data_IF_671824240757
#
_entry.id   IF_671824240757
#
_cell.length_a   1.000
_cell.length_b   1.000
_cell.length_c   1.000
_cell.angle_alpha   90.00
_cell.angle_beta   90.00
_cell.angle_gamma   90.00
#
_symmetry.space_group_name_H-M   'P 1'
#
loop_
_entity.id
_entity.type
_entity.pdbx_description
1 polymer ?
#
# COMPACT_ATOMS: atom_id res chain seq x y z
N UNK A 1 25.88 26.60 -20.34
CA UNK A 1 25.54 25.04 -19.46
C UNK A 1 25.37 25.70 -17.83
N UNK A 2 23.76 25.34 -17.52
CA UNK A 2 23.28 25.76 -16.01
C UNK A 2 24.11 24.75 -14.96
N UNK A 3 24.35 25.22 -13.53
CA UNK A 3 24.82 24.26 -13.05
C UNK A 3 23.79 23.04 -12.71
N UNK A 4 22.80 22.70 -13.08
CA UNK A 4 21.57 21.86 -13.15
C UNK A 4 22.17 20.80 -14.16
N UNK A 5 22.31 21.65 -15.36
CA UNK A 5 22.77 20.79 -16.18
C UNK A 5 24.10 19.78 -16.13
N UNK A 6 25.25 20.81 -15.73
CA UNK A 6 26.41 20.19 -15.21
C UNK A 6 26.75 19.21 -14.11
N UNK A 7 25.41 19.02 -13.13
CA UNK A 7 24.98 18.42 -12.09
C UNK A 7 24.52 16.71 -12.60
N UNK A 8 23.58 16.75 -13.92
CA UNK A 8 22.76 15.99 -14.29
C UNK A 8 23.68 15.16 -15.45
N UNK A 9 24.54 15.26 -15.82
CA UNK A 9 25.69 15.21 -16.90
C UNK A 9 26.65 14.63 -15.49
N UNK A 10 26.94 14.33 -14.59
CA UNK A 10 27.75 13.93 -13.86
C UNK A 10 27.01 13.11 -13.59
N UNK A 11 26.05 13.29 -12.98
CA UNK A 11 25.19 12.29 -12.38
C UNK A 11 24.53 11.08 -13.81
N UNK A 12 24.65 11.59 -14.88
CA UNK A 12 24.63 10.38 -16.04
C UNK A 12 25.55 9.35 -16.24
N UNK A 13 27.37 9.83 -16.21
CA UNK A 13 28.20 9.71 -16.25
C UNK A 13 28.52 8.36 -15.02
N UNK A 14 28.01 8.81 -13.91
CA UNK A 14 28.42 7.77 -12.86
C UNK A 14 26.77 7.24 -12.15
N UNK A 15 26.64 6.11 -11.76
CA UNK A 15 25.63 5.03 -11.40
C UNK A 15 25.23 5.67 -9.59
N UNK A 16 25.58 7.28 -9.45
CA UNK A 16 25.47 7.36 -7.53
C UNK A 16 24.30 7.02 -7.34
N UNK A 17 23.40 7.77 -8.32
CA UNK A 17 21.79 7.79 -8.28
C UNK A 17 21.53 6.36 -7.91
N UNK A 18 21.65 5.62 -8.56
CA UNK A 18 20.85 4.07 -9.11
C UNK A 18 21.75 3.40 -7.53
N UNK A 19 22.81 3.46 -7.57
CA UNK A 19 23.29 2.88 -6.04
C UNK A 19 22.45 3.45 -5.14
N UNK A 20 22.34 4.93 -4.98
CA UNK A 20 21.95 5.36 -3.73
C UNK A 20 20.03 5.04 -3.45
N UNK A 21 19.58 4.93 -4.33
CA UNK A 21 17.85 3.76 -4.38
C UNK A 21 18.00 2.69 -4.21
N UNK A 22 19.14 2.06 -4.46
CA UNK A 22 19.29 0.57 -4.37
C UNK A 22 18.92 0.40 -3.01
N UNK A 23 20.60 1.14 -2.34
CA UNK A 23 20.81 0.83 -0.88
C UNK A 23 19.15 1.58 0.17
N UNK A 24 18.67 2.74 -0.04
CA UNK A 24 17.28 3.03 0.13
C UNK A 24 16.02 1.81 0.20
N UNK A 25 15.78 1.34 -0.69
CA UNK A 25 15.11 0.30 -1.21
C UNK A 25 15.86 -0.96 -0.26
N UNK A 26 16.88 -1.17 -0.13
CA UNK A 26 16.95 -2.33 1.03
C UNK A 26 16.57 -1.76 2.42
N UNK A 27 17.08 -0.63 3.14
CA UNK A 27 16.79 -0.25 4.13
C UNK A 27 15.68 -0.47 4.40
N UNK A 28 14.82 -0.08 3.31
CA UNK A 28 13.26 0.54 3.76
C UNK A 28 12.57 -0.66 3.21
N UNK A 29 13.01 -2.18 2.65
CA UNK A 29 12.65 -3.50 2.66
C UNK A 29 12.67 -4.37 4.45
N UNK A 30 13.66 -3.48 5.34
CA UNK A 30 13.84 -4.00 6.52
C UNK A 30 12.47 -4.03 7.60
N UNK A 31 11.98 -2.90 7.72
CA UNK A 31 10.48 -2.44 8.47
C UNK A 31 9.67 -3.68 7.84
N UNK A 32 9.50 -3.15 6.59
CA UNK A 32 8.47 -4.50 5.93
C UNK A 32 8.59 -5.65 5.95
N UNK A 33 9.48 -5.94 6.52
CA UNK A 33 9.76 -7.48 6.37
C UNK A 33 9.53 -7.98 8.06
N UNK A 34 10.16 -6.92 8.94
CA UNK A 34 9.53 -6.80 10.33
C UNK A 34 8.21 -7.18 10.64
N UNK A 35 7.40 -6.18 9.79
CA UNK A 35 5.60 -6.02 10.16
C UNK A 35 5.49 -7.07 9.94
N UNK A 36 5.57 -7.72 8.60
CA UNK A 36 5.48 -9.13 7.97
C UNK A 36 5.22 -10.51 9.02
N UNK A 37 6.95 -10.35 9.67
CA UNK A 37 7.07 -11.94 10.88
C UNK A 37 5.76 -10.90 11.67
N UNK A 38 5.72 -9.89 12.27
CA UNK A 38 5.14 -9.26 13.17
C UNK A 38 3.64 -9.87 13.41
N UNK A 39 3.36 -10.09 11.99
CA UNK A 39 1.53 -9.89 11.91
C UNK A 39 1.47 -11.16 12.28
N UNK A 40 2.23 -12.45 11.69
CA UNK A 40 1.98 -13.86 11.72
C UNK A 40 2.02 -13.95 13.35
N UNK A 41 2.68 -13.51 14.12
CA UNK A 41 2.57 -13.29 16.17
C UNK A 41 1.64 -13.03 16.43
N UNK A 42 0.99 -12.07 15.91
CA UNK A 42 0.16 -11.34 16.39
C UNK A 42 -1.80 -11.94 16.35
N UNK A 43 -2.06 -11.84 17.51
CA UNK A 43 -3.71 -11.71 17.80
C UNK A 43 -4.59 -11.19 16.79
N UNK A 44 -4.44 -10.63 16.24
CA UNK A 44 -5.38 -10.64 14.78
C UNK A 44 -6.45 -10.89 14.46
N UNK A 45 -6.99 -10.82 14.05
CA UNK A 45 -8.10 -11.35 13.43
C UNK A 45 -7.85 -11.99 12.19
N UNK A 46 -7.95 -13.72 11.55
CA UNK A 46 -7.91 -13.71 10.39
C UNK A 46 -7.57 -13.09 8.83
N UNK A 47 -8.74 -12.63 8.46
CA UNK A 47 -8.97 -11.56 7.84
C UNK A 47 -8.07 -10.76 7.32
N UNK A 48 -7.76 -9.78 9.01
CA UNK A 48 -7.38 -8.39 8.99
C UNK A 48 -5.80 -8.69 8.64
N UNK A 49 -5.45 -9.98 9.00
CA UNK A 49 -4.10 -10.45 9.59
C UNK A 49 -3.60 -10.86 7.94
N UNK A 50 -4.44 -11.69 6.67
CA UNK A 50 -3.72 -11.97 5.48
C UNK A 50 -4.37 -10.33 4.78
N UNK A 51 -5.45 -9.56 4.96
CA UNK A 51 -5.25 -8.27 4.23
C UNK A 51 -4.22 -7.16 4.73
N UNK A 52 -3.66 -6.86 5.34
CA UNK A 52 -2.51 -6.61 5.94
C UNK A 52 -1.07 -7.27 5.03
N UNK A 53 -1.23 -8.64 5.39
CA UNK A 53 0.25 -9.61 4.78
C UNK A 53 -0.05 -9.00 3.43
N UNK A 54 -1.09 -9.07 2.60
CA UNK A 54 -0.74 -8.96 1.73
C UNK A 54 -0.92 -7.40 0.87
N UNK A 55 -1.15 -6.69 1.79
CA UNK A 55 -0.75 -4.78 1.53
C UNK A 55 0.76 -5.16 1.89
N UNK A 56 1.38 -5.40 2.68
CA UNK A 56 2.83 -5.59 3.17
C UNK A 56 3.52 -6.40 1.96
N UNK A 57 3.28 -7.28 1.31
CA UNK A 57 4.01 -8.30 0.28
C UNK A 57 3.50 -7.00 -1.31
N UNK A 58 2.69 -6.34 -1.23
CA UNK A 58 2.57 -5.74 -2.35
C UNK A 58 3.65 -4.75 -2.08
N UNK A 59 3.72 -4.18 -1.13
CA UNK A 59 4.54 -2.84 -0.84
C UNK A 59 6.33 -3.38 -0.70
N UNK A 60 6.51 -4.13 -0.52
CA UNK A 60 7.64 -5.07 -0.84
C UNK A 60 7.85 -5.34 -2.26
N UNK A 61 7.32 -5.28 -2.62
CA UNK A 61 6.98 -5.33 -4.40
C UNK A 61 7.33 -4.55 -5.07
N UNK A 62 6.50 -3.58 -4.42
CA UNK A 62 7.29 -1.97 -4.75
C UNK A 62 9.31 -1.56 -4.66
N UNK A 63 9.18 -1.71 -3.61
CA UNK A 63 10.40 -1.62 -3.32
C UNK A 63 11.78 -2.67 -4.06
N UNK A 64 10.81 -3.84 -4.45
CA UNK A 64 11.70 -4.49 -5.49
C UNK A 64 11.76 -3.90 -6.61
N UNK A 65 10.06 -3.98 -7.38
CA UNK A 65 10.08 -3.26 -8.75
C UNK A 65 11.46 -1.91 -8.80
N UNK A 66 11.23 -1.01 -7.97
CA UNK A 66 12.30 0.06 -8.08
C UNK A 66 13.86 -0.58 -7.90
N UNK A 67 14.01 -0.89 -7.22
CA UNK A 67 15.88 -1.55 -7.13
C UNK A 67 16.13 -2.29 -8.39
N UNK A 68 15.05 -3.39 -8.89
CA UNK A 68 14.99 -3.93 -9.42
C UNK A 68 15.41 -2.79 -11.21
N UNK A 69 14.49 -1.86 -11.49
CA UNK A 69 14.44 -0.76 -12.20
C UNK A 69 15.63 0.15 -12.01
N UNK A 70 15.98 0.60 -10.85
CA UNK A 70 17.73 0.93 -10.81
C UNK A 70 18.79 -0.01 -11.19
N UNK A 71 18.80 -1.10 -10.66
CA UNK A 71 19.34 -2.16 -11.37
C UNK A 71 19.37 -2.25 -12.59
N UNK A 72 18.70 -2.42 -12.77
CA UNK A 72 18.85 -2.20 -15.33
C UNK A 72 19.09 -1.15 -15.16
N UNK A 73 18.97 0.42 -14.82
CA UNK A 73 19.70 1.62 -15.48
C UNK A 73 21.52 1.29 -15.42
N UNK A 74 21.95 0.66 -14.27
CA UNK A 74 23.36 0.39 -13.69
C UNK A 74 24.03 -0.64 -14.85
N UNK A 75 23.15 -1.41 -15.96
CA UNK A 75 23.83 -2.02 -17.50
C UNK A 75 23.07 -1.58 -18.40
N UNK A 76 22.48 -0.15 -18.57
CA UNK A 76 22.07 0.26 -19.48
C UNK A 76 23.58 1.23 -20.55
N UNK A 77 23.54 1.23 -21.29
CA UNK A 77 24.59 1.86 -22.31
C UNK A 77 24.75 3.31 -22.54
N UNK A 78 23.51 4.04 -22.08
CA UNK A 78 23.04 5.33 -23.08
C UNK A 78 22.95 6.19 -21.55
N UNK A 79 23.98 5.89 -20.30
CA UNK A 79 23.68 6.88 -19.53
C UNK A 79 22.54 5.95 -18.25
N UNK A 80 23.37 6.39 -16.89
CA UNK A 80 22.59 5.90 -15.83
C UNK A 80 21.72 6.71 -15.49
N UNK A 81 20.64 7.75 -16.11
CA UNK A 81 19.93 8.25 -15.90
C UNK A 81 18.24 7.99 -16.33
N UNK A 82 17.16 8.05 -15.96
CA UNK A 82 15.82 7.82 -17.25
C UNK A 82 15.89 9.15 -17.76
N UNK A 83 16.12 8.60 -19.11
CA UNK A 83 15.48 9.83 -20.31
C UNK A 83 13.90 9.49 -20.58
N UNK A 84 13.51 8.60 -19.94
CA UNK A 84 12.02 8.91 -20.23
C UNK A 84 11.37 7.57 -19.65
N UNK A 85 10.15 7.12 -20.45
CA UNK A 85 9.38 6.49 -19.79
C UNK A 85 9.87 4.71 -21.38
N UNK A 86 10.70 4.71 -22.62
CA UNK A 86 10.54 4.39 -23.27
C UNK A 86 11.74 3.70 -23.54
N UNK A 87 12.86 4.72 -23.14
CA UNK A 87 14.68 4.59 -22.56
C UNK A 87 15.02 4.37 -21.09
N UNK A 88 15.51 3.38 -21.07
CA UNK A 88 15.75 1.72 -20.79
C UNK A 88 14.65 1.35 -21.64
N UNK A 89 14.07 -0.33 -22.15
CA UNK A 89 13.00 -0.24 -22.08
C UNK A 89 12.47 -0.87 -21.12
N UNK A 90 11.76 -0.44 -19.74
CA UNK A 90 11.07 -0.63 -18.64
C UNK A 90 9.85 -0.49 -18.56
N UNK A 91 9.00 -0.57 -19.44
CA UNK A 91 7.48 -0.45 -19.46
C UNK A 91 6.84 -1.17 -18.86
N UNK A 92 7.36 -2.63 -18.47
CA UNK A 92 6.92 -3.80 -18.07
C UNK A 92 7.05 -3.81 -16.77
N UNK A 93 8.26 -3.42 -16.13
CA UNK A 93 9.00 -3.20 -14.41
C UNK A 93 8.20 -1.90 -14.19
N UNK A 94 7.83 -0.97 -15.07
CA UNK A 94 6.58 0.86 -14.54
C UNK A 94 5.07 0.32 -14.50
N UNK A 95 5.00 -1.17 -15.53
CA UNK A 95 3.49 -1.40 -15.40
C UNK A 95 3.02 -2.13 -13.97
N UNK A 96 4.61 -3.53 -13.91
CA UNK A 96 4.23 -3.94 -12.81
C UNK A 96 4.01 -3.11 -11.29
N UNK A 97 5.30 -1.79 -11.24
CA UNK A 97 5.04 -0.57 -10.77
C UNK A 97 4.28 -0.47 -9.86
N UNK A 98 3.52 0.52 -10.76
CA UNK A 98 2.24 1.13 -11.10
C UNK A 98 0.95 0.19 -10.62
N UNK A 99 1.15 -1.24 -10.55
CA UNK A 99 -0.25 -2.24 -10.28
C UNK A 99 0.12 -2.17 -8.90
N UNK A 100 1.15 -2.79 -8.78
CA UNK A 100 1.43 -3.08 -6.60
C UNK A 100 1.19 -1.91 -6.33
N UNK A 101 1.33 -0.59 -6.64
CA UNK A 101 1.27 0.60 -6.19
C UNK A 101 -0.20 1.02 -5.84
N UNK A 102 -0.46 0.62 -7.41
CA UNK A 102 -2.63 0.68 -6.85
C UNK A 102 -3.11 -0.28 -5.96
N UNK A 103 -2.75 -1.21 -6.32
CA UNK A 103 -3.07 -2.36 -5.54
C UNK A 103 -2.89 -2.46 -3.74
N UNK A 104 -1.62 -1.72 -3.42
CA UNK A 104 -1.56 -1.11 -1.70
C UNK A 104 -2.39 -0.35 -1.23
N UNK A 105 -2.73 0.65 -2.19
CA UNK A 105 -3.79 1.86 -2.11
C UNK A 105 -4.70 0.94 -1.79
N UNK A 106 -5.33 0.05 -2.91
CA UNK A 106 -6.82 0.00 -2.69
C UNK A 106 -6.70 -1.23 -1.49
N UNK A 107 -5.61 -1.60 -1.32
CA UNK A 107 -5.76 -2.89 0.37
C UNK A 107 -5.91 -2.07 1.42
N UNK A 108 -5.61 -0.37 1.50
CA UNK A 108 -5.14 0.17 2.59
C UNK A 108 -6.92 0.57 2.75
N UNK A 109 -7.66 1.16 1.82
CA UNK A 109 -9.23 1.50 2.02
C UNK A 109 -10.18 -0.18 2.61
N UNK A 110 -9.38 -1.65 1.99
CA UNK A 110 -10.21 -2.62 2.69
C UNK A 110 -9.78 -2.94 4.07
N UNK A 111 -8.70 -2.77 4.45
CA UNK A 111 -8.34 -2.76 5.68
C UNK A 111 -9.28 -2.18 6.58
N UNK A 112 -9.28 -0.78 6.09
CA UNK A 112 -10.40 0.36 6.75
C UNK A 112 -11.44 -0.35 6.89
N UNK A 113 -12.11 -0.76 5.88
CA UNK A 113 -13.42 -0.88 5.84
C UNK A 113 -13.64 -2.47 6.49
N UNK A 114 -12.85 -3.78 6.64
CA UNK A 114 -13.30 -4.51 7.30
C UNK A 114 -13.30 -4.23 8.49
N UNK A 115 -11.89 -3.26 9.48
CA UNK A 115 -12.01 -2.82 10.83
C UNK A 115 -13.57 -2.33 11.29
N UNK A 116 -14.09 -1.01 10.18
CA UNK A 116 -15.82 -0.81 10.04
C UNK A 116 -16.99 -2.18 10.27
N UNK A 117 -16.72 -3.09 9.67
CA UNK A 117 -17.73 -4.32 9.86
C UNK A 117 -17.44 -5.38 10.58
N UNK A 118 -15.99 -5.49 11.27
CA UNK A 118 -15.87 -5.95 12.37
C UNK A 118 -16.55 -5.50 13.50
N UNK A 119 -16.14 -4.21 13.55
CA UNK A 119 -16.74 -3.47 14.76
C UNK A 119 -18.35 -3.32 14.76
N UNK A 120 -18.97 -3.60 13.90
CA UNK A 120 -20.63 -3.17 13.82
C UNK A 120 -21.00 -4.29 14.42
N UNK A 121 -20.75 -5.52 14.21
CA UNK A 121 -21.55 -7.12 14.73
C UNK A 121 -20.64 -8.19 14.86
N UNK A 122 -19.48 -7.97 16.06
CA UNK A 122 -18.29 -8.79 16.12
C UNK A 122 -19.36 -10.45 16.22
N UNK A 123 -19.75 -10.34 17.06
CA UNK A 123 -21.05 -12.27 17.08
C UNK A 123 -21.12 -13.03 15.49
N UNK A 124 -21.71 -12.03 14.78
CA UNK A 124 -22.24 -12.63 14.18
C UNK A 124 -21.33 -12.49 12.45
N UNK A 125 -20.25 -11.72 12.44
CA UNK A 125 -18.90 -11.41 11.72
C UNK A 125 -18.40 -12.66 11.99
N UNK A 126 -17.72 -12.96 13.44
CA UNK A 126 -16.76 -14.40 13.86
C UNK A 126 -17.63 -15.86 13.16
N UNK A 127 -18.89 -15.84 13.00
CA UNK A 127 -19.56 -17.20 12.23
C UNK A 127 -19.92 -16.94 11.48
N UNK A 128 -19.48 -16.29 10.49
CA UNK A 128 -20.00 -15.95 9.23
C UNK A 128 -19.08 -16.44 8.10
N UNK A 129 -19.07 -17.73 7.64
CA UNK A 129 -18.03 -17.80 6.70
C UNK A 129 -18.48 -17.02 5.39
N UNK A 130 -19.36 -15.95 5.74
CA UNK A 130 -18.92 -14.46 4.32
C UNK A 130 -17.63 -14.10 4.44
N UNK A 131 -16.67 -14.23 6.06
CA UNK A 131 -15.86 -12.75 5.98
C UNK A 131 -14.22 -13.54 4.99
N UNK A 132 -14.12 -14.86 4.21
CA UNK A 132 -13.43 -15.05 3.71
C UNK A 132 -13.82 -14.64 2.12
N UNK A 133 -15.05 -15.22 1.73
CA UNK A 133 -15.74 -15.11 0.37
C UNK A 133 -15.25 -13.32 0.42
N UNK A 134 -15.79 -12.41 1.13
CA UNK A 134 -15.08 -11.01 0.78
C UNK A 134 -13.54 -10.79 0.46
N UNK A 135 -12.82 -11.36 1.55
CA UNK A 135 -11.62 -11.57 1.25
C UNK A 135 -11.29 -11.42 0.15
N UNK A 136 -11.31 -12.55 -0.76
CA UNK A 136 -11.18 -13.38 -1.67
C UNK A 136 -11.34 -11.76 -2.94
N UNK A 137 -13.09 -11.80 -2.93
CA UNK A 137 -13.33 -10.36 -3.55
C UNK A 137 -12.49 -9.39 -3.75
N UNK A 138 -12.06 -8.92 -2.38
CA UNK A 138 -11.36 -7.74 -2.28
C UNK A 138 -10.03 -8.06 -2.72
N UNK A 139 -9.40 -9.49 -2.63
CA UNK A 139 -7.94 -9.11 -3.32
C UNK A 139 -7.84 -9.15 -4.96
N UNK A 140 -9.10 -9.70 -5.08
CA UNK A 140 -9.14 -9.79 -7.37
C UNK A 140 -9.37 -8.30 -7.24
N UNK A 141 -10.72 -8.20 -6.22
CA UNK A 141 -11.00 -6.01 -7.27
C UNK A 141 -9.70 -5.35 -7.57
N UNK A 142 -8.50 -5.44 -5.91
CA UNK A 142 -7.13 -4.67 -5.39
C UNK A 142 -6.59 -5.03 -6.69
N UNK A 143 -6.28 -5.88 -7.26
CA UNK A 143 -5.53 -6.21 -8.49
C UNK A 143 -5.89 -6.44 -9.60
N UNK A 144 -7.15 -6.51 -9.88
CA UNK A 144 -7.91 -5.93 -11.43
C UNK A 144 -8.04 -4.55 -11.36
N UNK A 145 -8.33 -3.46 -10.05
CA UNK A 145 -8.08 -2.15 -10.66
C UNK A 145 -6.38 -1.64 -11.04
N UNK A 146 -5.43 -2.51 -9.90
CA UNK A 146 -4.06 -2.27 -10.02
C UNK A 146 -3.45 -2.16 -11.66
N UNK A 147 -3.70 -3.80 -12.01
CA UNK A 147 -3.33 -3.90 -13.20
C UNK A 147 -4.19 -2.84 -14.45
N UNK A 148 -5.64 -2.75 -14.36
CA UNK A 148 -5.88 -1.89 -15.14
C UNK A 148 -5.31 -0.89 -15.19
N UNK A 149 -5.22 0.46 -13.84
CA UNK A 149 -4.48 1.42 -14.27
C UNK A 149 -3.01 1.55 -14.70
N UNK A 150 -2.31 0.23 -14.35
CA UNK A 150 -0.63 0.12 -15.13
C UNK A 150 -1.28 0.22 -16.00
N UNK A 151 -1.70 -0.48 -16.82
CA UNK A 151 -2.46 -0.34 -18.53
C UNK A 151 -2.22 0.66 -18.61
N UNK A 152 -3.39 1.92 -18.20
CA UNK A 152 -3.64 2.71 -19.01
C UNK A 152 -2.55 3.77 -18.95
N UNK A 153 -1.94 3.72 -17.58
CA UNK A 153 -0.72 4.76 -17.67
C UNK A 153 0.28 4.23 -18.88
N UNK A 154 0.63 2.94 -18.92
CA UNK A 154 2.12 2.76 -19.55
C UNK A 154 1.91 2.13 -20.95
N UNK A 155 1.14 1.36 -20.84
CA UNK A 155 0.65 0.34 -22.15
C UNK A 155 -0.54 1.16 -23.15
N UNK A 156 -1.26 1.94 -22.72
CA UNK A 156 -2.05 2.82 -23.26
C UNK A 156 -1.21 3.96 -23.09
N UNK A 157 -0.68 4.38 -22.17
CA UNK A 157 0.02 5.73 -22.26
C UNK A 157 -0.82 7.14 -22.34
N UNK A 158 -2.19 6.80 -21.71
CA UNK A 158 -3.20 7.76 -20.97
C UNK A 158 -2.91 8.30 -19.88
N UNK A 159 -1.99 9.16 -19.52
CA UNK A 159 -1.64 10.04 -18.57
C UNK A 159 -2.39 10.50 -18.02
N UNK A 160 -3.70 11.21 -18.21
CA UNK A 160 -5.07 11.97 -17.46
C UNK A 160 -5.86 10.77 -17.23
N UNK A 161 -5.78 9.49 -17.36
CA UNK A 161 -7.25 8.74 -17.28
C UNK A 161 -6.32 7.85 -15.63
N UNK A 162 -5.45 7.60 -16.30
CA UNK A 162 -4.32 7.03 -14.77
C UNK A 162 -4.48 8.11 -13.37
N UNK A 163 -4.35 9.31 -13.62
CA UNK A 163 -4.04 10.56 -13.28
C UNK A 163 -5.57 10.39 -12.16
N UNK A 164 -6.72 10.70 -12.95
CA UNK A 164 -8.17 10.47 -12.22
C UNK A 164 -8.32 9.25 -11.25
N UNK A 165 -7.91 8.02 -11.60
CA UNK A 165 -8.50 6.46 -11.16
C UNK A 165 -6.86 7.57 -9.71
N UNK A 166 -6.02 7.52 -10.11
CA UNK A 166 -5.30 7.55 -8.86
C UNK A 166 -5.83 8.83 -7.81
N UNK A 167 -6.23 9.58 -8.22
CA UNK A 167 -6.80 10.93 -7.09
C UNK A 167 -8.17 9.89 -6.91
N UNK A 168 -8.82 9.64 -7.72
CA UNK A 168 -10.04 9.20 -6.84
C UNK A 168 -10.20 8.34 -5.74
N UNK A 169 -8.77 7.27 -6.35
CA UNK A 169 -8.55 6.70 -5.46
C UNK A 169 -8.29 7.22 -3.72
N UNK A 170 -7.21 7.67 -3.93
CA UNK A 170 -6.42 8.76 -2.62
C UNK A 170 -7.67 9.23 -2.23
N UNK A 171 -8.81 10.19 -2.58
CA UNK A 171 -9.63 10.72 -2.15
C UNK A 171 -10.68 9.81 -1.05
N UNK A 172 -10.87 8.33 -2.14
CA UNK A 172 -12.06 7.34 -1.00
C UNK A 172 -11.06 6.93 0.04
N UNK A 173 -9.76 6.48 -0.04
CA UNK A 173 -9.24 6.12 1.00
C UNK A 173 -9.17 7.20 2.68
N UNK A 174 -8.92 8.67 2.27
CA UNK A 174 -8.77 9.78 3.22
C UNK A 174 -10.51 9.90 3.98
N UNK A 175 -12.02 9.46 3.03
CA UNK A 175 -12.80 9.72 3.37
C UNK A 175 -12.77 8.33 4.17
N UNK A 176 -12.77 6.96 3.92
CA UNK A 176 -12.99 5.92 4.69
C UNK A 176 -12.00 6.17 5.73
N UNK A 177 -10.81 5.84 6.10
CA UNK A 177 -9.84 6.31 7.50
C UNK A 177 -10.78 7.71 7.67
N UNK A 178 -10.82 8.79 7.93
CA UNK A 178 -11.90 9.64 8.17
C UNK A 178 -12.93 9.34 8.97
N UNK A 179 -13.78 8.55 8.23
CA UNK A 179 -15.15 7.81 8.55
C UNK A 179 -14.90 6.70 9.54
N UNK A 180 -13.85 5.78 9.16
CA UNK A 180 -13.40 4.97 10.17
C UNK A 180 -13.74 4.88 11.38
N UNK A 181 -12.50 6.01 11.58
CA UNK A 181 -11.79 6.59 13.19
C UNK A 181 -13.51 6.92 13.51
N UNK A 182 -13.69 8.10 13.05
CA UNK A 182 -15.24 8.74 13.82
C UNK A 182 -15.86 7.91 14.14
N UNK A 183 -16.57 6.86 13.32
CA UNK A 183 -17.34 5.36 13.66
C UNK A 183 -16.85 4.93 14.70
N UNK A 184 -15.35 4.41 14.50
CA UNK A 184 -14.73 3.49 15.71
C UNK A 184 -15.10 4.07 17.35
N UNK A 185 -14.36 5.38 16.74
CA UNK A 185 -14.78 6.68 18.36
C UNK A 185 -15.98 6.51 18.67
N UNK A 186 -17.00 6.62 17.81
CA UNK A 186 -18.51 6.36 18.47
C UNK A 186 -19.09 5.43 18.74
N UNK A 187 -18.11 4.00 18.15
CA UNK A 187 -19.24 2.92 19.01
C UNK A 187 -18.29 2.33 20.26
N UNK A 188 -16.58 2.79 20.17
CA UNK A 188 -16.02 2.81 21.49
C UNK A 188 -17.05 3.60 22.67
N UNK A 189 -17.44 4.72 22.55
CA UNK A 189 -17.93 5.33 23.36
C UNK A 189 -19.32 5.17 23.93
N UNK A 190 -20.10 4.30 22.63
CA UNK A 190 -21.41 3.38 22.76
C UNK A 190 -20.80 2.44 23.74
N UNK A 191 -19.70 1.73 23.70
CA UNK A 191 -19.92 0.82 24.40
C UNK A 191 -19.66 0.70 25.56
N UNK A 192 -18.37 1.96 26.37
CA UNK A 192 -17.80 2.25 26.93
C UNK A 192 -19.45 1.75 28.45
N UNK A 193 -18.68 1.22 29.40
CA UNK A 193 -19.99 0.84 30.72
C UNK A 193 -21.02 0.33 30.34
N UNK A 194 -21.48 -0.29 29.08
CA UNK A 194 -22.28 -1.32 28.80
C UNK A 194 -22.00 -2.61 28.29
N UNK A 195 -20.50 -2.54 27.80
CA UNK A 195 -20.16 -4.16 26.80
C UNK A 195 -19.34 -4.65 27.91
N UNK A 196 -19.07 -6.02 28.02
CA UNK A 196 -17.84 -6.88 28.45
C UNK A 196 -16.31 -6.33 28.38
N UNK A 197 -15.65 -6.63 29.24
CA UNK A 197 -14.33 -6.02 29.05
C UNK A 197 -13.44 -6.87 27.46
N UNK A 198 -14.11 -8.09 26.77
CA UNK A 198 -13.37 -8.20 25.77
C UNK A 198 -13.68 -7.36 24.52
N UNK A 199 -15.05 -7.06 24.54
CA UNK A 199 -15.36 -6.31 23.60
C UNK A 199 -14.76 -4.66 23.54
N UNK A 200 -14.85 -4.52 24.87
CA UNK A 200 -14.23 -2.60 25.05
C UNK A 200 -12.39 -3.29 24.43
N UNK A 201 -12.09 -4.42 24.54
CA UNK A 201 -10.36 -4.23 24.13
C UNK A 201 -10.33 -4.22 22.35
N UNK A 202 -11.40 -5.02 21.66
CA UNK A 202 -11.61 -4.81 20.62
C UNK A 202 -11.67 -3.33 19.46
N UNK A 203 -11.95 -2.57 20.76
CA UNK A 203 -12.02 -1.43 20.07
C UNK A 203 -11.03 -0.50 20.62
N UNK A 204 -10.74 -1.17 21.82
CA UNK A 204 -9.07 0.28 21.95
C UNK A 204 -8.23 -0.11 21.41
N UNK A 205 -8.28 -1.39 20.15
CA UNK A 205 -6.76 -1.78 19.84
C UNK A 205 -7.18 -0.81 18.10
N UNK A 206 -7.99 0.01 17.75
CA UNK A 206 -8.28 0.52 16.62
C UNK A 206 -8.17 2.13 16.62
N UNK A 207 -7.61 2.80 18.19
CA UNK A 207 -7.47 4.20 18.34
C UNK A 207 -5.91 4.65 18.51
N UNK A 208 -5.65 5.06 18.06
CA UNK A 208 -3.90 5.52 18.41
C UNK A 208 -3.26 5.79 19.45
N UNK A 209 -2.60 5.34 19.75
CA UNK A 209 -1.73 5.08 21.03
C UNK A 209 -1.79 6.92 22.19
N UNK A 210 -2.34 7.48 22.62
CA UNK A 210 -2.36 8.44 23.34
C UNK A 210 -3.86 9.35 23.75
N UNK A 211 -4.84 8.39 23.37
CA UNK A 211 -6.19 8.19 24.11
C UNK A 211 -5.91 7.83 25.60
N UNK A 212 -5.00 8.33 26.07
CA UNK A 212 -5.22 7.62 27.74
C UNK A 212 -6.74 7.37 27.82
N UNK A 213 -6.71 6.43 28.80
CA UNK A 213 -7.84 5.99 29.64
C UNK A 213 -7.84 6.84 31.34
N UNK A 214 -8.79 8.20 30.89
CA UNK A 214 -8.97 8.62 32.70
C UNK A 214 -10.46 8.70 31.99
#
# INVERSE_FOLDING_TARGET
MTLIETVLDFCDGFPIVSIIFIIVCILSSLPVIFLLIALQGSAMHENCRILISLWTISLLGIVLSIAIMYGHMMTFEDGYLPRGVISPPRIYLLWAHSMLYTTTSTFEMFIVLERIFSTRKPHAYHESGRASKTLLVAGISAFAIGSYNGYVLYIQGSCWQSLKIKNTDQFSICQTNTFGIRYSKYRFNALYAKATLNARYQVCQLLPQGMDIF
#
